data_IF_177846168286
#
_entry.id   IF_177846168286
#
_cell.length_a   1.000
_cell.length_b   1.000
_cell.length_c   1.000
_cell.angle_alpha   90.00
_cell.angle_beta   90.00
_cell.angle_gamma   90.00
#
_symmetry.space_group_name_H-M   'P 1'
#
loop_
_entity.id
_entity.type
_entity.pdbx_description
1 polymer ?
#
# COMPACT_ATOMS: atom_id res chain seq x y z
N UNK A 1 -28.37 31.95 -31.68
CA UNK A 1 -27.52 31.23 -30.79
C UNK A 1 -26.27 32.47 -30.64
N UNK A 2 -26.31 32.72 -29.30
CA UNK A 2 -25.50 34.12 -29.36
C UNK A 2 -24.47 33.03 -28.85
N UNK A 3 -23.04 32.77 -29.22
CA UNK A 3 -21.74 32.00 -29.77
C UNK A 3 -20.92 32.79 -27.96
N UNK A 4 -21.19 31.78 -26.94
CA UNK A 4 -20.60 31.87 -25.92
C UNK A 4 -18.94 31.62 -25.90
N UNK A 5 -18.56 33.49 -26.62
CA UNK A 5 -16.77 33.46 -26.65
C UNK A 5 -16.41 33.21 -25.10
N UNK A 6 -16.13 32.12 -24.49
CA UNK A 6 -15.60 32.06 -23.24
C UNK A 6 -13.97 31.73 -23.43
N UNK A 7 -13.09 33.26 -23.16
CA UNK A 7 -11.77 32.46 -23.00
C UNK A 7 -11.07 32.37 -21.97
N UNK A 8 -11.00 31.14 -21.11
CA UNK A 8 -10.49 30.40 -20.42
C UNK A 8 -9.22 30.26 -20.07
N UNK A 9 -8.59 31.12 -20.22
CA UNK A 9 -6.93 30.48 -19.86
C UNK A 9 -6.34 29.73 -18.90
N UNK A 10 -5.69 29.21 -19.44
CA UNK A 10 -5.73 27.42 -18.19
C UNK A 10 -4.38 27.91 -17.85
N UNK A 11 -3.17 28.73 -18.16
CA UNK A 11 -2.42 29.22 -17.10
C UNK A 11 -2.52 30.11 -16.36
N UNK A 12 -3.98 30.70 -16.50
CA UNK A 12 -4.20 31.83 -15.26
C UNK A 12 -4.42 31.01 -14.18
N UNK A 13 -4.95 29.41 -13.92
CA UNK A 13 -5.87 28.43 -13.36
C UNK A 13 -5.29 27.48 -13.13
N UNK A 14 -4.14 27.49 -13.63
CA UNK A 14 -3.26 25.41 -13.56
C UNK A 14 -1.74 26.17 -13.51
N UNK A 15 -1.38 26.10 -12.05
CA UNK A 15 -0.05 25.82 -11.84
C UNK A 15 1.31 26.03 -12.93
N UNK A 16 2.07 25.98 -13.93
CA UNK A 16 3.19 25.54 -14.59
C UNK A 16 3.90 24.27 -14.20
N UNK A 17 3.72 23.83 -13.02
CA UNK A 17 4.43 22.97 -12.38
C UNK A 17 3.37 21.49 -13.13
N UNK A 18 2.27 21.53 -13.48
CA UNK A 18 1.55 20.70 -13.93
C UNK A 18 1.34 20.80 -15.46
N UNK A 19 1.90 21.26 -15.99
CA UNK A 19 2.66 21.47 -17.79
C UNK A 19 2.23 20.17 -18.32
N UNK A 20 2.98 19.21 -17.66
CA UNK A 20 3.37 17.58 -18.26
C UNK A 20 2.10 17.01 -17.94
N UNK A 21 1.07 17.28 -17.21
CA UNK A 21 0.15 16.58 -16.85
C UNK A 21 -0.79 16.83 -17.91
N UNK A 22 -0.92 18.31 -18.04
CA UNK A 22 -1.97 18.94 -18.92
C UNK A 22 -1.21 18.21 -20.53
N UNK A 23 0.01 18.24 -20.50
CA UNK A 23 -0.08 17.82 -22.03
C UNK A 23 0.35 16.36 -22.55
N UNK A 24 0.83 15.77 -21.48
CA UNK A 24 0.61 14.15 -21.54
C UNK A 24 -0.14 13.60 -23.00
N UNK A 25 0.24 12.36 -23.79
CA UNK A 25 -0.33 11.24 -24.23
C UNK A 25 -0.24 10.28 -23.38
N UNK A 26 0.13 10.14 -22.31
CA UNK A 26 0.20 9.02 -21.79
C UNK A 26 -1.36 8.39 -21.52
N UNK A 27 -1.49 7.55 -21.37
CA UNK A 27 -3.12 6.66 -20.63
C UNK A 27 -3.33 6.85 -19.50
N UNK A 28 -2.24 6.19 -18.95
CA UNK A 28 -2.03 6.35 -17.19
C UNK A 28 -1.53 7.64 -16.38
N UNK A 29 -1.90 8.12 -14.88
CA UNK A 29 -1.46 9.41 -14.71
C UNK A 29 -1.57 9.02 -13.43
N UNK A 30 -0.83 9.02 -12.80
CA UNK A 30 -0.31 9.31 -11.36
C UNK A 30 -0.30 10.29 -10.79
N UNK A 31 -0.72 11.05 -9.34
CA UNK A 31 -0.93 12.13 -9.40
C UNK A 31 -0.82 11.95 -7.85
N UNK A 32 0.46 12.41 -7.03
CA UNK A 32 0.61 12.38 -5.41
C UNK A 32 1.36 13.22 -4.99
N UNK A 33 1.38 13.59 -3.85
CA UNK A 33 1.92 14.89 -3.46
C UNK A 33 0.54 15.30 -1.75
N UNK A 34 1.63 16.32 -1.16
CA UNK A 34 0.89 16.66 0.28
C UNK A 34 -0.49 17.81 0.08
N UNK A 35 -0.82 18.00 0.55
CA UNK A 35 -1.92 18.62 1.43
C UNK A 35 -1.64 20.17 0.26
N UNK A 36 -2.89 21.12 -0.27
CA UNK A 36 -3.19 21.98 -0.86
C UNK A 36 -1.88 21.84 -1.86
N UNK A 37 -1.41 20.48 -2.63
CA UNK A 37 -0.71 20.67 -4.02
C UNK A 37 -1.71 20.29 -5.12
N UNK A 38 -2.98 21.06 -5.32
CA UNK A 38 -3.68 20.98 -6.63
C UNK A 38 -4.08 20.25 -6.95
N UNK A 39 -3.17 18.97 -7.03
CA UNK A 39 -3.79 17.89 -7.84
C UNK A 39 -5.15 17.19 -8.19
N UNK A 40 -6.02 17.77 -7.10
CA UNK A 40 -7.87 17.27 -7.75
C UNK A 40 -8.15 17.82 -8.23
N UNK A 41 -7.77 19.74 -8.01
CA UNK A 41 -8.34 20.90 -8.62
C UNK A 41 -7.92 20.59 -10.28
N UNK A 42 -6.77 20.45 -10.65
CA UNK A 42 -5.93 20.14 -11.95
C UNK A 42 -6.69 19.17 -12.28
N UNK A 43 -6.86 17.96 -11.88
CA UNK A 43 -7.42 16.75 -12.27
C UNK A 43 -8.75 17.24 -12.77
N UNK A 44 -9.75 18.38 -12.30
CA UNK A 44 -11.09 18.48 -12.30
C UNK A 44 -11.34 19.40 -13.56
N UNK A 45 -10.40 20.21 -13.88
CA UNK A 45 -10.05 21.68 -14.84
C UNK A 45 -9.66 20.93 -16.36
N UNK A 46 -8.85 19.42 -15.78
CA UNK A 46 -8.38 18.67 -17.14
C UNK A 46 -9.58 18.24 -17.62
N UNK A 47 -10.50 17.56 -16.80
CA UNK A 47 -11.55 16.77 -17.03
C UNK A 47 -12.52 17.54 -17.69
N UNK A 48 -12.91 18.95 -17.22
CA UNK A 48 -13.70 19.69 -18.29
C UNK A 48 -12.80 19.93 -19.34
N UNK A 49 -12.10 20.47 -19.50
CA UNK A 49 -10.90 20.73 -20.71
C UNK A 49 -11.47 19.53 -21.77
N UNK A 50 -10.87 18.51 -21.33
CA UNK A 50 -11.14 17.61 -21.95
C UNK A 50 -12.73 16.77 -23.14
N UNK A 51 -13.49 17.48 -22.29
CA UNK A 51 -15.00 17.23 -22.40
C UNK A 51 -15.49 18.24 -23.50
N UNK A 52 -15.29 19.51 -23.65
CA UNK A 52 -15.46 20.35 -24.11
C UNK A 52 -15.20 20.51 -25.70
N UNK A 53 -14.79 19.54 -26.07
CA UNK A 53 -14.63 19.61 -27.74
C UNK A 53 -16.05 18.53 -28.30
N UNK A 54 -16.12 17.62 -27.57
CA UNK A 54 -17.03 17.06 -27.70
C UNK A 54 -18.75 17.98 -27.69
N UNK A 55 -18.58 18.55 -26.45
CA UNK A 55 -20.13 19.54 -26.39
C UNK A 55 -20.14 20.44 -27.69
N UNK A 56 -19.09 20.92 -27.83
CA UNK A 56 -19.18 21.45 -29.14
C UNK A 56 -19.05 21.14 -30.49
N UNK A 57 -18.81 19.85 -30.62
CA UNK A 57 -19.36 19.26 -31.64
C UNK A 57 -20.97 18.67 -31.79
N UNK A 58 -21.70 18.55 -30.95
CA UNK A 58 -22.75 17.71 -30.29
C UNK A 58 -22.59 16.85 -30.08
N UNK A 59 -21.56 15.76 -29.37
CA UNK A 59 -21.29 14.82 -29.07
C UNK A 59 -21.37 14.28 -28.10
N UNK A 60 -22.03 13.25 -28.00
CA UNK A 60 -22.08 12.77 -26.08
C UNK A 60 -20.94 12.07 -25.81
N UNK A 61 -20.01 12.43 -25.10
CA UNK A 61 -18.43 11.98 -24.00
C UNK A 61 -18.77 11.73 -22.70
N UNK A 62 -18.54 10.75 -21.82
CA UNK A 62 -19.00 10.69 -20.52
C UNK A 62 -17.54 10.84 -19.66
N UNK A 63 -17.68 11.05 -18.43
CA UNK A 63 -16.13 10.60 -17.49
C UNK A 63 -16.76 10.03 -15.93
N UNK A 64 -15.91 8.91 -15.63
CA UNK A 64 -16.10 8.33 -14.11
C UNK A 64 -15.26 9.20 -13.35
N UNK A 65 -16.02 9.28 -12.18
CA UNK A 65 -15.33 9.44 -11.02
C UNK A 65 -15.57 8.62 -9.75
N UNK A 66 -14.76 7.97 -9.34
CA UNK A 66 -14.63 7.14 -8.38
C UNK A 66 -13.71 7.35 -6.93
N UNK A 67 -14.81 7.13 -5.97
CA UNK A 67 -13.90 7.05 -4.72
C UNK A 67 -14.30 5.41 -3.64
N UNK A 68 -13.38 5.62 -2.87
CA UNK A 68 -13.41 4.15 -2.02
C UNK A 68 -14.57 4.13 -1.28
N UNK A 69 -15.38 4.73 -0.85
CA UNK A 69 -16.58 5.31 -0.29
C UNK A 69 -17.21 5.82 -0.63
N UNK A 70 -18.67 5.53 -0.98
CA UNK A 70 -19.72 6.40 -1.92
C UNK A 70 -20.45 7.73 -0.69
N UNK A 71 -20.69 7.60 0.01
CA UNK A 71 -20.93 8.82 0.81
C UNK A 71 -20.25 9.79 0.90
N UNK A 72 -19.14 9.65 0.77
CA UNK A 72 -17.90 11.01 0.38
C UNK A 72 -17.65 11.39 -0.76
N UNK A 73 -18.48 11.17 -1.59
CA UNK A 73 -18.55 11.84 -2.98
C UNK A 73 -19.09 13.37 -3.14
N UNK A 74 -20.57 13.66 -2.49
CA UNK A 74 -21.02 14.86 -2.22
C UNK A 74 -20.03 15.78 -1.81
N UNK A 75 -19.61 15.58 -0.91
CA UNK A 75 -18.42 16.93 -0.17
C UNK A 75 -17.28 17.30 -0.71
N UNK A 76 -16.73 16.17 -1.81
CA UNK A 76 -15.51 16.11 -2.08
C UNK A 76 -15.53 16.01 -3.75
N UNK A 77 -15.51 15.01 -4.55
CA UNK A 77 -15.13 15.19 -6.29
C UNK A 77 -16.82 16.04 -6.83
N UNK A 78 -17.76 15.67 -6.21
CA UNK A 78 -19.02 16.33 -6.44
C UNK A 78 -19.16 17.87 -6.93
N UNK A 79 -18.42 18.34 -5.73
CA UNK A 79 -18.45 19.87 -5.09
C UNK A 79 -17.42 20.20 -6.55
N UNK A 80 -16.03 19.37 -6.78
CA UNK A 80 -14.90 19.28 -7.09
C UNK A 80 -15.56 19.79 -8.67
N UNK A 81 -15.75 19.03 -8.98
CA UNK A 81 -16.70 18.84 -10.75
C UNK A 81 -17.51 20.35 -10.84
N UNK A 82 -18.08 20.43 -9.89
CA UNK A 82 -19.10 21.99 -10.20
C UNK A 82 -18.19 22.93 -9.96
N UNK A 83 -17.49 23.15 -8.83
CA UNK A 83 -16.12 24.56 -9.42
C UNK A 83 -15.50 24.34 -10.69
N UNK A 84 -15.14 23.19 -11.29
CA UNK A 84 -14.72 23.39 -12.45
C UNK A 84 -15.46 23.63 -13.48
N UNK A 85 -16.69 23.43 -13.77
CA UNK A 85 -17.82 23.64 -14.68
C UNK A 85 -18.27 25.27 -14.37
N UNK A 86 -17.94 25.68 -13.11
CA UNK A 86 -18.31 27.36 -12.77
C UNK A 86 -17.06 28.05 -13.41
N UNK A 87 -15.65 27.65 -13.02
CA UNK A 87 -14.36 28.37 -13.73
C UNK A 87 -14.77 27.98 -15.39
N UNK A 88 -14.93 27.23 -15.74
CA UNK A 88 -14.98 27.26 -17.25
C UNK A 88 -16.44 28.18 -17.74
N UNK A 89 -17.22 28.46 -17.19
CA UNK A 89 -18.67 29.28 -17.07
C UNK A 89 -19.62 28.15 -17.65
N UNK A 90 -19.86 26.74 -17.87
CA UNK A 90 -20.16 26.05 -18.45
C UNK A 90 -21.50 25.21 -16.92
N UNK A 91 -21.25 25.60 -16.01
CA UNK A 91 -22.19 25.66 -15.01
C UNK A 91 -23.93 25.56 -15.28
N UNK A 92 -24.53 26.55 -15.92
CA UNK A 92 -25.66 26.92 -16.31
C UNK A 92 -26.01 25.89 -17.86
N UNK A 93 -25.24 25.27 -18.15
CA UNK A 93 -25.51 24.17 -19.44
C UNK A 93 -25.77 22.62 -18.47
N UNK A 94 -24.83 22.34 -17.39
CA UNK A 94 -25.42 20.92 -16.79
C UNK A 94 -26.43 21.14 -15.53
N UNK A 95 -26.69 19.97 -15.25
CA UNK A 95 -27.61 19.56 -14.51
C UNK A 95 -27.13 18.66 -13.84
N UNK A 96 -27.04 18.95 -12.16
CA UNK A 96 -26.32 18.17 -11.27
C UNK A 96 -27.85 17.48 -10.36
N UNK A 97 -27.47 16.13 -9.96
CA UNK A 97 -28.26 15.57 -9.43
C UNK A 97 -27.85 14.30 -8.57
N UNK A 98 -28.51 14.21 -7.12
CA UNK A 98 -27.36 13.48 -5.70
C UNK A 98 -28.16 12.25 -5.77
N UNK A 99 -29.10 11.41 -6.33
CA UNK A 99 -29.58 10.47 -6.76
C UNK A 99 -30.59 10.08 -7.75
N UNK A 100 -29.53 9.43 -8.61
CA UNK A 100 -28.34 8.62 -8.20
C UNK A 100 -27.04 10.16 -8.76
N UNK A 101 -26.28 10.52 -8.07
CA UNK A 101 -25.09 11.40 -8.18
C UNK A 101 -24.39 11.05 -9.95
N UNK A 102 -24.59 12.67 -10.26
CA UNK A 102 -24.67 12.79 -11.54
C UNK A 102 -23.95 13.97 -12.06
N UNK A 103 -23.53 14.19 -12.78
CA UNK A 103 -23.62 16.03 -13.90
C UNK A 103 -23.97 16.22 -15.12
N UNK A 104 -25.03 16.25 -15.43
CA UNK A 104 -25.40 16.14 -17.34
C UNK A 104 -25.64 17.09 -17.78
N UNK A 105 -24.85 17.42 -18.85
CA UNK A 105 -24.97 18.23 -19.89
C UNK A 105 -26.23 18.06 -20.57
N UNK A 106 -27.00 19.49 -20.87
CA UNK A 106 -28.60 19.03 -21.02
C UNK A 106 -28.82 19.27 -22.46
N UNK A 107 -28.06 19.13 -23.54
CA UNK A 107 -27.50 19.30 -25.10
C UNK A 107 -27.54 18.03 -25.64
N UNK A 108 -26.01 17.33 -24.87
CA UNK A 108 -25.49 16.50 -25.50
C UNK A 108 -25.89 15.46 -24.72
N UNK A 109 -26.25 15.26 -23.23
CA UNK A 109 -26.48 14.33 -22.54
C UNK A 109 -25.11 13.81 -22.25
N UNK A 110 -24.31 14.67 -22.37
CA UNK A 110 -22.66 13.81 -21.34
C UNK A 110 -22.33 14.05 -20.00
N UNK A 111 -22.06 13.32 -19.66
CA UNK A 111 -22.14 13.18 -18.27
C UNK A 111 -21.08 13.10 -17.28
N UNK A 112 -20.74 13.31 -15.92
CA UNK A 112 -19.98 13.03 -15.21
C UNK A 112 -20.88 11.93 -14.13
N UNK A 113 -20.27 10.54 -14.13
CA UNK A 113 -21.00 9.86 -12.99
C UNK A 113 -20.00 9.45 -12.20
N UNK A 114 -20.86 9.57 -10.65
CA UNK A 114 -19.95 9.38 -9.77
C UNK A 114 -20.09 8.17 -9.12
N UNK A 115 -19.24 7.19 -8.77
CA UNK A 115 -19.55 5.87 -7.58
C UNK A 115 -18.75 6.09 -6.65
N UNK A 116 -18.89 4.90 -5.53
CA UNK A 116 -18.45 4.36 -4.44
C UNK A 116 -18.04 3.24 -5.18
N UNK A 117 -16.70 2.59 -4.84
CA UNK A 117 -15.87 0.83 -5.29
C UNK A 117 -16.85 -0.33 -3.95
N UNK A 118 -17.68 0.64 -2.89
CA UNK A 118 -18.46 -0.49 -2.49
C UNK A 118 -19.58 -0.72 -3.02
N UNK A 119 -19.65 0.01 -4.48
CA UNK A 119 -21.43 -0.06 -5.35
C UNK A 119 -20.74 -0.86 -6.65
N UNK A 120 -19.85 -1.24 -6.69
CA UNK A 120 -19.05 -1.93 -7.62
C UNK A 120 -19.59 -3.14 -8.79
N UNK A 121 -20.40 -3.56 -7.76
CA UNK A 121 -21.49 -3.87 -8.99
C UNK A 121 -22.68 -3.31 -9.45
N UNK A 122 -22.96 -2.62 -9.13
CA UNK A 122 -23.30 -1.55 -10.13
C UNK A 122 -23.06 -1.09 -11.14
N UNK A 123 -21.40 -0.38 -10.84
CA UNK A 123 -20.67 -0.48 -11.81
C UNK A 123 -20.74 -1.43 -13.06
N UNK A 124 -20.50 -2.93 -12.95
CA UNK A 124 -20.81 -3.79 -14.04
C UNK A 124 -21.49 -3.73 -15.02
N UNK A 125 -22.83 -3.75 -14.10
CA UNK A 125 -24.06 -3.79 -15.13
C UNK A 125 -24.88 -2.08 -15.47
N UNK A 126 -23.74 -1.04 -15.11
CA UNK A 126 -24.20 0.18 -16.44
C UNK A 126 -23.44 0.27 -17.31
N UNK A 127 -24.20 0.22 -18.76
CA UNK A 127 -23.67 0.83 -19.85
C UNK A 127 -23.89 2.36 -19.87
N UNK A 128 -22.71 2.36 -20.01
CA UNK A 128 -22.30 4.20 -19.62
C UNK A 128 -21.97 4.49 -20.99
N UNK A 129 -21.41 3.93 -21.75
CA UNK A 129 -20.94 4.29 -23.07
C UNK A 129 -20.12 5.56 -23.38
N UNK A 130 -19.47 5.73 -24.09
CA UNK A 130 -18.59 6.97 -24.83
C UNK A 130 -17.72 7.47 -23.82
N UNK A 131 -17.17 6.41 -23.21
CA UNK A 131 -16.29 6.50 -21.89
C UNK A 131 -14.65 7.61 -22.48
N UNK A 132 -14.40 8.74 -22.26
CA UNK A 132 -12.94 9.31 -22.55
C UNK A 132 -12.19 9.74 -21.05
N UNK A 133 -12.55 9.49 -20.02
CA UNK A 133 -11.69 9.93 -18.79
C UNK A 133 -12.00 8.97 -17.93
N UNK A 134 -11.11 7.94 -17.00
CA UNK A 134 -11.90 7.93 -15.48
C UNK A 134 -10.64 8.47 -14.10
N UNK A 135 -11.44 9.16 -13.61
CA UNK A 135 -10.76 9.44 -11.86
C UNK A 135 -11.23 8.57 -10.90
N UNK A 136 -10.14 8.16 -10.34
CA UNK A 136 -9.96 7.87 -9.11
C UNK A 136 -9.45 8.62 -7.78
N UNK A 137 -10.06 9.26 -7.27
CA UNK A 137 -9.82 9.84 -5.99
C UNK A 137 -9.33 9.55 -4.77
N UNK A 138 -8.53 10.19 -3.87
CA UNK A 138 -7.92 9.24 -2.83
C UNK A 138 -7.52 8.26 -2.44
N UNK A 139 -6.97 7.65 -3.69
CA UNK A 139 -6.61 6.45 -4.46
C UNK A 139 -6.03 5.39 -3.59
N UNK A 140 -4.99 6.42 -2.44
CA UNK A 140 -4.46 5.27 -1.16
C UNK A 140 -5.83 4.87 -0.25
N UNK A 141 -7.18 5.56 -0.38
CA UNK A 141 -7.89 4.21 0.90
C UNK A 141 -7.95 3.12 0.25
N UNK A 142 -8.32 2.88 -1.14
CA UNK A 142 -8.03 1.69 -1.78
C UNK A 142 -7.11 0.33 -0.98
N UNK A 143 -7.76 -0.88 -1.54
CA UNK A 143 -6.76 -1.79 -0.26
C UNK A 143 -5.75 -2.29 -1.27
N UNK A 144 -5.81 -2.45 -2.61
CA UNK A 144 -4.75 -2.65 -3.35
C UNK A 144 -4.95 -2.36 -5.22
N UNK A 145 -4.07 -2.56 -6.19
CA UNK A 145 -4.23 -2.34 -7.41
C UNK A 145 -5.00 -2.92 -8.01
N UNK A 146 -5.53 -4.16 -7.69
CA UNK A 146 -6.57 -4.92 -8.52
C UNK A 146 -8.09 -4.56 -8.13
N UNK A 147 -8.02 -3.61 -7.43
CA UNK A 147 -9.11 -2.96 -7.22
C UNK A 147 -9.66 -1.93 -8.49
N UNK A 148 -8.25 -1.40 -9.21
CA UNK A 148 -8.71 -0.55 -10.14
C UNK A 148 -8.67 -1.30 -11.29
N UNK A 149 -7.69 -2.52 -11.09
CA UNK A 149 -7.57 -3.29 -12.58
C UNK A 149 -8.86 -4.01 -12.93
N UNK A 150 -9.73 -4.24 -12.53
CA UNK A 150 -11.39 -4.74 -12.59
C UNK A 150 -12.15 -3.71 -12.87
N UNK A 151 -12.16 -2.97 -12.05
CA UNK A 151 -12.47 -1.77 -12.85
C UNK A 151 -12.25 -1.09 -14.38
N UNK A 152 -10.95 -0.96 -14.37
CA UNK A 152 -10.39 -0.53 -15.64
C UNK A 152 -10.65 -0.95 -17.22
N UNK A 153 -10.57 -3.03 -16.81
CA UNK A 153 -10.91 -3.63 -18.07
C UNK A 153 -12.56 -3.13 -18.50
N UNK A 154 -13.78 -2.72 -17.50
CA UNK A 154 -14.71 -2.13 -17.57
C UNK A 154 -14.91 -0.97 -18.38
N UNK A 155 -14.26 0.26 -17.99
CA UNK A 155 -14.77 1.39 -18.73
C UNK A 155 -13.88 1.64 -20.24
N UNK A 156 -12.42 1.04 -20.27
CA UNK A 156 -11.85 0.87 -21.65
C UNK A 156 -12.73 -0.57 -22.75
N UNK A 157 -13.83 -0.64 -22.04
CA UNK A 157 -14.46 -1.51 -23.31
C UNK A 157 -15.30 -0.54 -23.81
N UNK A 158 -16.20 0.35 -23.02
CA UNK A 158 -17.37 1.50 -22.92
C UNK A 158 -16.56 2.79 -23.53
N UNK A 159 -14.78 2.57 -24.24
CA UNK A 159 -14.37 3.80 -24.91
C UNK A 159 -15.25 4.94 -25.92
N UNK A 160 -15.01 5.68 -25.95
CA UNK A 160 -15.48 6.90 -26.84
C UNK A 160 -15.02 6.39 -28.61
N UNK A 161 -15.61 6.43 -29.41
CA UNK A 161 -14.55 5.69 -31.28
C UNK A 161 -14.01 6.92 -31.20
N UNK A 162 -14.25 8.05 -30.96
CA UNK A 162 -13.35 9.05 -31.50
C UNK A 162 -12.22 9.39 -30.80
N UNK A 163 -11.85 8.63 -29.39
CA UNK A 163 -10.51 8.69 -28.76
C UNK A 163 -9.61 7.44 -28.74
N UNK A 164 -8.34 7.46 -28.38
CA UNK A 164 -7.66 6.05 -29.15
C UNK A 164 -7.54 5.50 -27.72
N UNK A 165 -7.59 6.05 -26.03
CA UNK A 165 -7.66 5.69 -25.12
C UNK A 165 -9.23 6.00 -24.33
N UNK A 166 -9.17 5.31 -23.01
CA UNK A 166 -9.65 6.07 -21.81
C UNK A 166 -8.87 6.35 -21.26
N UNK A 167 -8.57 8.01 -20.56
CA UNK A 167 -7.28 8.46 -19.95
C UNK A 167 -8.11 8.33 -18.63
N UNK A 168 -6.97 7.51 -17.92
CA UNK A 168 -6.97 7.42 -15.98
C UNK A 168 -5.97 8.17 -15.23
N UNK A 169 -6.97 8.37 -14.21
CA UNK A 169 -6.51 9.60 -13.27
C UNK A 169 -6.76 8.76 -11.95
N UNK A 170 -5.25 9.00 -11.41
CA UNK A 170 -5.12 8.51 -9.60
C UNK A 170 -4.81 9.64 -8.89
N UNK A 171 -5.47 10.47 -7.85
CA UNK A 171 -5.01 10.99 -7.00
C UNK A 171 -5.19 10.69 -5.52
N UNK A 172 -3.83 11.10 -4.85
CA UNK A 172 -3.85 10.85 -3.29
C UNK A 172 -2.42 11.23 -2.91
N UNK A 173 -2.98 11.45 -1.22
CA UNK A 173 -2.05 12.01 -0.45
C UNK A 173 -0.78 10.85 0.25
N UNK A 174 0.04 10.73 -0.79
CA UNK A 174 1.16 9.49 0.22
C UNK A 174 0.98 9.35 1.70
N UNK A 175 0.69 7.32 2.11
CA UNK A 175 0.75 7.17 3.43
C UNK A 175 1.87 7.70 3.96
N UNK A 176 1.94 7.85 5.14
CA UNK A 176 3.43 7.81 5.87
C UNK A 176 4.10 6.97 5.77
N UNK A 177 3.60 5.88 6.14
CA UNK A 177 4.31 4.13 5.74
C UNK A 177 5.01 4.03 4.26
N UNK A 178 6.07 4.42 3.89
CA UNK A 178 7.41 3.96 2.43
C UNK A 178 6.98 2.89 1.53
N UNK A 179 6.76 1.78 2.67
CA UNK A 179 6.28 0.18 2.25
C UNK A 179 4.61 0.40 1.75
N UNK A 180 4.15 1.19 2.25
CA UNK A 180 2.40 1.07 1.58
C UNK A 180 2.25 0.63 0.31
N UNK A 181 1.29 0.01 -0.03
CA UNK A 181 1.50 -0.56 -1.51
C UNK A 181 0.83 0.54 -2.51
N UNK A 182 0.45 1.65 -2.17
CA UNK A 182 0.57 2.48 -2.94
C UNK A 182 1.51 3.21 -3.33
N UNK A 183 2.47 3.64 -2.48
CA UNK A 183 3.76 4.22 -2.02
C UNK A 183 4.86 3.08 -3.49
N UNK A 184 4.74 1.90 -3.20
CA UNK A 184 5.67 1.00 -4.41
C UNK A 184 4.87 1.23 -5.32
N UNK A 185 3.71 0.77 -5.45
CA UNK A 185 2.94 0.62 -6.95
C UNK A 185 3.43 1.95 -7.70
N UNK A 186 3.57 3.42 -7.28
CA UNK A 186 3.71 4.82 -7.74
C UNK A 186 5.57 4.16 -8.28
N UNK A 187 6.27 3.93 -7.18
CA UNK A 187 7.95 3.77 -7.69
C UNK A 187 7.76 3.04 -8.52
N UNK A 188 7.01 1.84 -8.87
CA UNK A 188 7.63 1.01 -9.89
C UNK A 188 7.07 1.62 -11.16
N UNK A 189 5.45 2.20 -11.18
CA UNK A 189 5.40 2.61 -12.45
C UNK A 189 5.88 4.02 -13.12
N UNK A 190 6.99 4.31 -12.18
CA UNK A 190 7.94 5.80 -12.99
C UNK A 190 8.68 5.24 -14.20
N UNK A 191 8.97 4.00 -14.17
CA UNK A 191 9.74 3.01 -15.33
C UNK A 191 8.78 2.97 -16.21
N UNK A 192 7.04 2.69 -16.62
CA UNK A 192 6.46 2.51 -17.02
C UNK A 192 6.44 3.75 -18.03
N UNK A 193 6.47 3.21 -19.49
CA UNK A 193 6.08 4.52 -21.01
C UNK A 193 4.65 4.79 -21.00
N UNK A 194 4.01 3.82 -20.47
CA UNK A 194 2.37 4.49 -20.42
C UNK A 194 1.74 5.08 -18.95
N UNK A 195 2.53 5.22 -18.38
CA UNK A 195 2.42 6.17 -16.90
C UNK A 195 3.13 7.05 -16.85
N UNK A 196 2.26 8.26 -16.34
CA UNK A 196 3.30 9.68 -15.79
C UNK A 196 2.46 9.32 -14.57
N UNK A 197 3.47 9.35 -13.78
CA UNK A 197 3.72 9.78 -11.88
C UNK A 197 4.46 11.13 -11.83
N UNK A 198 3.21 12.07 -11.28
CA UNK A 198 3.26 13.43 -10.84
C UNK A 198 3.73 13.86 -9.61
N UNK A 199 4.34 14.10 -9.19
CA UNK A 199 4.60 14.95 -7.39
C UNK A 199 4.40 15.74 -7.28
N UNK A 200 3.84 16.56 -6.20
CA UNK A 200 3.31 17.80 -6.22
C UNK A 200 3.11 18.71 -4.69
N UNK A 201 3.26 19.82 -4.20
CA UNK A 201 3.63 20.00 -3.08
C UNK A 201 2.64 21.68 -2.79
N UNK A 202 2.74 22.09 -1.96
CA UNK A 202 1.90 23.49 -1.93
C UNK A 202 2.90 24.33 -2.15
N UNK A 203 4.27 23.90 -2.90
CA UNK A 203 5.45 24.70 -3.05
C UNK A 203 5.30 25.53 -4.71
N UNK A 204 4.84 24.26 -5.04
CA UNK A 204 4.54 24.35 -6.77
C UNK A 204 3.71 25.38 -6.88
N UNK A 205 3.21 25.91 -6.13
CA UNK A 205 2.06 27.43 -6.31
C UNK A 205 2.75 29.19 -6.90
N UNK A 206 2.59 29.15 -8.06
CA UNK A 206 3.70 29.88 -8.63
C UNK A 206 2.74 30.68 -9.14
N UNK A 207 1.21 30.96 -9.31
CA UNK A 207 0.25 31.53 -9.10
C UNK A 207 -0.16 31.91 -7.92
N UNK A 208 0.23 31.70 -6.85
CA UNK A 208 -0.20 32.13 -4.93
C UNK A 208 -2.12 31.88 -4.67
N UNK A 209 -2.90 30.81 -5.28
CA UNK A 209 -3.80 29.98 -4.87
C UNK A 209 -3.74 29.72 -3.21
N UNK A 210 -2.93 29.47 -2.33
CA UNK A 210 -2.74 29.16 -1.02
C UNK A 210 -2.50 30.59 -0.69
N UNK A 211 -3.73 30.59 0.65
CA UNK A 211 -3.96 31.81 1.72
C UNK A 211 -2.58 32.11 2.16
N UNK A 212 -2.44 33.62 2.48
CA UNK A 212 -1.56 33.94 3.23
C UNK A 212 -1.79 33.49 4.80
N UNK A 213 -2.60 32.77 5.39
CA UNK A 213 -3.16 32.47 6.26
C UNK A 213 -2.86 30.82 6.18
N UNK A 214 -2.76 30.50 5.06
CA UNK A 214 -2.68 28.87 5.02
C UNK A 214 -0.85 28.65 5.55
N UNK A 215 -0.16 29.75 4.53
CA UNK A 215 1.24 29.89 4.84
C UNK A 215 1.50 29.43 6.12
N UNK A 216 1.16 30.90 6.85
CA UNK A 216 1.49 31.13 8.21
C UNK A 216 1.77 29.56 9.05
N UNK A 217 0.01 29.05 8.59
CA UNK A 217 -0.28 27.73 9.37
C UNK A 217 0.71 26.54 9.45
N UNK A 218 1.14 26.33 7.90
CA UNK A 218 2.47 25.73 7.90
C UNK A 218 3.83 25.57 7.79
N UNK A 219 4.00 27.21 7.75
CA UNK A 219 5.22 27.37 8.78
C UNK A 219 5.53 27.23 9.70
N UNK A 220 4.68 27.51 10.86
CA UNK A 220 4.38 27.01 12.48
C UNK A 220 4.37 25.74 12.29
N UNK A 221 4.07 24.92 11.73
CA UNK A 221 3.47 23.47 11.88
C UNK A 221 5.67 23.21 11.58
N UNK A 222 5.82 23.34 10.76
CA UNK A 222 7.55 22.94 9.81
C UNK A 222 8.31 23.39 11.12
N UNK A 223 8.18 24.85 11.71
CA UNK A 223 8.92 25.00 12.63
C UNK A 223 8.84 24.01 14.03
N UNK A 224 7.40 23.02 14.61
CA UNK A 224 6.99 22.98 15.88
C UNK A 224 7.45 21.33 15.28
N UNK A 225 6.96 21.09 14.04
CA UNK A 225 6.98 19.07 14.00
C UNK A 225 7.32 18.86 12.28
N UNK A 226 8.49 19.28 12.21
CA UNK A 226 9.12 19.37 10.82
C UNK A 226 8.87 17.78 9.82
N UNK A 227 8.77 16.82 10.53
CA UNK A 227 8.49 15.51 10.16
C UNK A 227 6.88 15.41 9.52
N UNK A 228 6.25 15.84 10.27
CA UNK A 228 4.37 16.02 10.06
C UNK A 228 4.34 16.90 9.08
N UNK A 229 5.19 17.95 8.94
CA UNK A 229 5.33 18.96 7.52
C UNK A 229 5.90 18.37 6.51
N UNK A 230 6.69 17.52 6.66
CA UNK A 230 7.16 17.01 5.51
C UNK A 230 6.07 15.58 4.70
N UNK A 231 5.60 14.95 5.76
CA UNK A 231 3.91 14.31 5.42
C UNK A 231 3.50 14.98 4.93
N UNK A 232 3.27 15.89 5.06
CA UNK A 232 1.38 16.22 5.38
C UNK A 232 1.42 17.05 4.31
N UNK A 233 2.08 18.25 4.18
CA UNK A 233 2.56 19.41 2.75
C UNK A 233 3.45 19.22 1.94
N UNK A 234 4.72 18.37 2.05
CA UNK A 234 5.16 17.93 0.98
C UNK A 234 5.26 16.41 -0.05
N UNK A 235 3.87 15.72 0.98
CA UNK A 235 3.68 14.58 0.10
C UNK A 235 5.00 13.62 0.54
N UNK A 236 5.79 13.40 1.39
CA UNK A 236 7.04 12.50 1.69
C UNK A 236 6.54 11.84 2.47
N UNK A 237 6.76 10.11 2.10
CA UNK A 237 6.36 9.28 3.36
C UNK A 237 7.71 9.40 4.27
N UNK A 238 7.31 10.05 5.37
CA UNK A 238 8.28 10.08 6.37
C UNK A 238 8.55 8.86 7.07
N UNK A 239 9.44 8.02 6.48
CA UNK A 239 9.53 6.83 7.70
C UNK A 239 8.74 6.02 8.76
N UNK A 240 9.42 5.79 9.82
CA UNK A 240 8.76 5.21 10.56
C UNK A 240 7.96 5.52 11.48
N UNK A 241 7.01 6.33 11.40
CA UNK A 241 6.27 6.84 12.23
C UNK A 241 5.07 5.64 12.98
N UNK A 242 4.64 4.69 12.27
CA UNK A 242 3.95 3.64 12.71
C UNK A 242 4.74 2.37 12.77
N UNK A 243 5.73 2.23 11.76
CA UNK A 243 6.32 0.64 11.49
C UNK A 243 7.21 0.37 12.55
N UNK A 244 7.22 -0.73 13.03
CA UNK A 244 7.83 -1.68 14.15
C UNK A 244 9.74 -1.58 13.93
N UNK A 245 9.41 -2.28 13.09
CA UNK A 245 11.07 -1.92 12.45
C UNK A 245 11.61 -1.21 11.31
N UNK A 246 12.87 -0.87 11.38
CA UNK A 246 13.47 -0.05 10.54
C UNK A 246 14.19 -1.01 9.36
N UNK A 247 13.84 -1.11 8.40
CA UNK A 247 13.92 -2.10 7.08
C UNK A 247 15.37 -1.81 6.49
N UNK A 248 16.07 -0.59 6.70
CA UNK A 248 17.48 -0.38 5.96
C UNK A 248 18.64 -1.15 7.17
N UNK A 249 18.52 -1.72 8.19
CA UNK A 249 19.15 -2.58 9.28
C UNK A 249 18.35 -4.36 8.69
N UNK A 250 17.31 -4.21 7.48
CA UNK A 250 17.86 -5.95 7.62
C UNK A 250 18.83 -6.38 6.09
N UNK A 251 20.16 -6.46 6.69
CA UNK A 251 21.28 -6.71 5.55
C UNK A 251 20.36 -7.92 4.79
N UNK A 252 20.79 -7.70 3.46
CA UNK A 252 21.11 -8.66 2.48
C UNK A 252 22.26 -9.73 2.76
N UNK A 253 22.07 -11.02 2.50
CA UNK A 253 23.88 -11.32 2.16
C UNK A 253 23.25 -12.81 1.32
N UNK A 254 24.44 -12.72 0.08
CA UNK A 254 23.83 -13.85 -0.68
C UNK A 254 24.66 -15.28 -0.19
N UNK A 255 25.09 -15.42 0.62
CA UNK A 255 26.24 -16.30 1.32
C UNK A 255 26.32 -16.26 2.93
N UNK A 256 26.63 -16.89 3.65
CA UNK A 256 27.23 -16.91 5.11
C UNK A 256 28.56 -16.50 4.94
N UNK A 257 29.46 -15.50 5.17
CA UNK A 257 30.96 -15.59 4.92
C UNK A 257 31.66 -16.79 5.10
N UNK A 258 32.56 -17.12 4.68
CA UNK A 258 33.59 -18.25 4.52
C UNK A 258 34.19 -18.22 6.06
N UNK A 259 34.43 -16.89 6.71
CA UNK A 259 35.41 -16.39 7.95
C UNK A 259 33.89 -16.92 9.06
N UNK A 260 32.84 -17.21 8.87
CA UNK A 260 32.19 -17.10 9.78
C UNK A 260 31.53 -18.98 10.26
N UNK A 261 31.83 -18.86 11.43
CA UNK A 261 30.93 -20.97 11.70
C UNK A 261 29.97 -21.18 11.82
N UNK A 262 29.37 -21.36 11.23
CA UNK A 262 27.80 -21.71 12.00
C UNK A 262 27.66 -23.03 12.98
N UNK A 263 27.06 -22.51 14.19
CA UNK A 263 27.44 -23.03 15.56
C UNK A 263 25.84 -23.68 16.01
N UNK A 264 25.24 -23.24 15.15
CA UNK A 264 23.32 -23.60 15.52
C UNK A 264 22.59 -23.42 14.56
N UNK A 265 21.69 -24.40 14.65
CA UNK A 265 20.19 -24.25 13.44
C UNK A 265 18.91 -24.09 14.58
N UNK A 266 18.03 -22.37 14.03
CA UNK A 266 17.29 -22.30 14.92
C UNK A 266 15.74 -22.36 13.50
N UNK A 267 14.29 -23.20 14.39
CA UNK A 267 13.44 -23.13 13.94
C UNK A 267 12.30 -22.52 14.33
N UNK A 268 11.41 -21.49 13.93
CA UNK A 268 10.21 -20.86 14.99
C UNK A 268 9.07 -20.83 14.01
N UNK A 269 8.27 -21.37 14.27
CA UNK A 269 7.01 -21.27 13.37
C UNK A 269 5.40 -20.53 14.16
N UNK A 270 4.95 -19.64 13.65
CA UNK A 270 3.85 -19.09 13.74
C UNK A 270 2.35 -20.08 13.06
N UNK A 271 1.46 -20.36 13.77
CA UNK A 271 0.20 -21.05 13.40
C UNK A 271 -0.99 -20.26 12.91
N UNK A 272 -1.50 -19.80 12.11
CA UNK A 272 -3.11 -19.21 11.66
C UNK A 272 -4.21 -20.20 12.20
N UNK A 273 -3.93 -21.39 12.48
CA UNK A 273 -5.01 -22.54 12.43
C UNK A 273 -5.82 -22.54 10.74
N UNK A 274 -7.36 -22.29 10.77
CA UNK A 274 -7.82 -22.45 9.62
C UNK A 274 -8.15 -21.62 9.04
N UNK A 275 -7.94 -19.95 9.55
CA UNK A 275 -8.26 -18.56 9.31
C UNK A 275 -6.91 -17.37 8.70
N UNK A 276 -5.97 -17.95 8.98
CA UNK A 276 -4.36 -17.68 8.96
C UNK A 276 -3.51 -17.81 8.54
N UNK A 277 -2.43 -17.27 8.20
CA UNK A 277 -1.56 -18.12 7.28
C UNK A 277 -0.44 -19.07 8.03
N UNK A 278 0.17 -20.05 8.17
CA UNK A 278 0.82 -20.76 9.25
C UNK A 278 2.47 -20.77 8.68
N UNK A 279 3.11 -20.36 8.99
CA UNK A 279 5.03 -20.20 8.93
C UNK A 279 5.74 -20.75 9.56
N UNK A 280 7.16 -21.19 8.99
CA UNK A 280 7.94 -21.97 9.73
C UNK A 280 9.39 -20.75 9.38
N UNK A 281 10.07 -20.08 10.07
CA UNK A 281 11.34 -19.44 9.67
C UNK A 281 12.73 -20.71 9.99
N UNK A 282 13.53 -20.84 9.17
CA UNK A 282 14.41 -21.32 9.45
C UNK A 282 15.98 -20.52 9.56
N UNK A 283 16.57 -20.22 10.49
CA UNK A 283 18.24 -19.40 10.76
C UNK A 283 18.98 -20.23 11.50
N UNK A 284 20.18 -19.52 11.22
CA UNK A 284 21.58 -20.05 11.94
C UNK A 284 22.10 -18.99 12.53
N UNK A 285 22.83 -19.34 13.80
CA UNK A 285 23.63 -18.60 14.02
C UNK A 285 25.20 -18.99 14.40
N UNK A 286 25.68 -17.86 14.21
CA UNK A 286 27.15 -18.48 13.61
C UNK A 286 28.04 -17.88 15.02
N UNK A 287 29.45 -18.38 14.77
CA UNK A 287 30.46 -18.11 16.48
C UNK A 287 30.30 -16.24 16.27
N UNK A 288 30.07 -15.36 15.85
CA UNK A 288 30.12 -14.04 15.44
C UNK A 288 28.60 -13.39 16.24
N UNK A 289 28.13 -14.51 16.61
CA UNK A 289 26.55 -14.59 17.61
C UNK A 289 25.95 -13.16 16.08
N UNK A 290 25.90 -13.58 15.06
CA UNK A 290 25.24 -13.13 14.17
C UNK A 290 23.73 -14.59 13.69
N UNK A 291 22.64 -13.81 13.25
CA UNK A 291 21.80 -14.29 12.88
C UNK A 291 21.90 -14.84 11.59
N UNK A 292 21.56 -15.21 10.67
CA UNK A 292 21.42 -15.62 9.28
C UNK A 292 19.97 -16.46 8.81
N UNK A 293 19.23 -15.53 8.55
CA UNK A 293 17.20 -16.64 7.98
C UNK A 293 17.81 -16.76 6.59
N UNK A 294 17.84 -18.06 6.62
CA UNK A 294 18.22 -19.35 5.48
C UNK A 294 16.71 -19.31 4.31
N UNK A 295 15.65 -19.72 4.94
CA UNK A 295 14.65 -19.58 4.43
C UNK A 295 13.44 -19.63 5.19
N UNK A 296 12.32 -19.62 4.48
CA UNK A 296 11.00 -19.71 5.46
C UNK A 296 9.65 -20.75 4.40
N UNK A 297 9.38 -21.48 5.43
CA UNK A 297 7.84 -21.88 4.60
C UNK A 297 6.42 -21.23 5.18
N UNK A 298 5.73 -20.84 4.17
CA UNK A 298 5.03 -20.52 4.11
C UNK A 298 3.46 -20.95 3.58
N UNK A 299 2.14 -20.92 4.27
CA UNK A 299 1.14 -21.44 3.53
C UNK A 299 -0.22 -20.69 4.12
N UNK A 300 -0.61 -19.92 3.46
CA UNK A 300 -2.01 -18.95 3.42
C UNK A 300 -2.74 -20.12 3.20
N UNK A 301 -4.13 -20.08 3.82
CA UNK A 301 -5.78 -20.57 3.07
C UNK A 301 -6.58 -19.36 2.82
N UNK A 302 -5.67 -18.21 2.82
CA UNK A 302 -6.65 -17.33 2.14
C UNK A 302 -7.06 -17.80 0.64
N UNK A 303 -8.02 -17.31 0.71
CA UNK A 303 -9.30 -17.50 -1.08
C UNK A 303 -8.73 -18.75 -1.33
N UNK A 304 -8.53 -20.30 -0.61
CA UNK A 304 -8.77 -21.43 -0.88
C UNK A 304 -9.95 -22.06 -0.14
N UNK A 305 -10.17 -23.24 -1.24
CA UNK A 305 -11.64 -23.95 -1.19
C UNK A 305 -11.53 -25.13 -0.23
N UNK A 306 -10.68 -25.26 0.10
CA UNK A 306 -9.93 -26.66 0.56
C UNK A 306 -9.01 -26.53 1.69
N UNK A 307 -9.47 -26.37 2.85
CA UNK A 307 -7.92 -25.61 3.77
C UNK A 307 -7.17 -26.87 4.52
N UNK A 308 -5.84 -26.84 4.43
CA UNK A 308 -5.01 -28.13 4.72
C UNK A 308 -5.09 -28.14 6.35
N UNK A 309 -5.37 -29.89 6.92
CA UNK A 309 -5.69 -30.15 7.91
C UNK A 309 -4.37 -29.72 8.56
N UNK A 310 -4.12 -30.11 10.32
CA UNK A 310 -2.91 -30.12 10.96
C UNK A 310 -1.82 -31.08 10.44
N UNK A 311 -2.46 -32.27 10.57
CA UNK A 311 -1.80 -33.34 9.76
C UNK A 311 -1.09 -33.15 8.86
N UNK A 312 -1.67 -32.34 7.21
CA UNK A 312 -0.95 -32.04 6.52
C UNK A 312 0.26 -31.38 6.72
N UNK A 313 -0.39 -29.91 7.55
CA UNK A 313 0.71 -29.03 7.47
C UNK A 313 1.91 -29.78 8.82
N UNK A 314 1.42 -30.40 9.72
CA UNK A 314 2.55 -31.43 9.95
C UNK A 314 3.84 -32.03 9.19
N UNK A 315 3.33 -32.73 8.05
CA UNK A 315 3.91 -33.54 7.17
C UNK A 315 4.96 -32.41 6.37
N UNK A 316 4.28 -31.82 6.17
CA UNK A 316 5.15 -30.35 4.94
C UNK A 316 6.19 -29.65 6.01
N UNK A 317 5.85 -29.43 7.61
CA UNK A 317 6.54 -28.71 8.42
C UNK A 317 7.97 -29.83 8.55
N UNK A 318 7.34 -30.76 8.33
CA UNK A 318 8.99 -32.20 8.82
C UNK A 318 9.28 -31.85 7.55
N UNK A 319 8.78 -32.00 6.63
CA UNK A 319 9.86 -31.98 5.11
C UNK A 319 10.72 -30.66 4.85
N UNK A 320 9.87 -29.77 5.05
CA UNK A 320 10.83 -28.54 5.58
C UNK A 320 12.05 -28.30 5.98
N UNK A 321 11.42 -28.98 7.56
CA UNK A 321 13.04 -29.22 8.23
C UNK A 321 14.05 -29.82 8.02
N UNK A 322 13.18 -30.95 7.81
CA UNK A 322 14.31 -31.67 7.17
C UNK A 322 15.32 -31.54 6.01
N UNK A 323 14.33 -30.81 5.19
CA UNK A 323 15.28 -30.74 4.02
C UNK A 323 16.29 -29.38 4.23
N UNK A 324 16.02 -28.53 5.25
CA UNK A 324 16.47 -27.45 5.71
C UNK A 324 17.92 -27.85 6.88
N UNK A 325 17.67 -28.80 7.49
CA UNK A 325 18.47 -29.24 8.78
C UNK A 325 19.68 -30.11 7.60
N UNK A 326 19.33 -30.56 6.60
CA UNK A 326 20.42 -30.97 5.84
C UNK A 326 21.34 -30.04 4.94
N UNK A 327 21.19 -28.95 4.52
CA UNK A 327 22.08 -27.84 4.50
C UNK A 327 23.10 -27.08 5.06
N UNK A 328 23.31 -28.00 6.69
CA UNK A 328 24.28 -27.84 7.69
C UNK A 328 24.41 -28.61 8.21
N UNK A 329 24.94 -29.99 7.84
CA UNK A 329 25.22 -31.49 8.24
C UNK A 329 26.73 -30.79 9.41
N UNK A 330 26.55 -31.49 10.15
CA UNK A 330 26.96 -31.42 11.88
C UNK A 330 26.64 -30.18 12.59
N UNK A 331 25.78 -29.36 12.11
CA UNK A 331 25.68 -28.24 12.77
C UNK A 331 24.20 -28.66 13.99
N UNK A 332 24.15 -28.65 15.19
CA UNK A 332 23.06 -29.32 15.76
C UNK A 332 21.79 -28.15 15.58
N UNK A 333 20.68 -28.58 15.66
CA UNK A 333 19.59 -28.18 15.52
C UNK A 333 19.43 -27.51 17.56
N UNK A 334 19.54 -26.57 17.28
CA UNK A 334 19.30 -25.83 19.25
C UNK A 334 18.31 -25.55 19.68
N UNK A 335 17.09 -24.77 19.24
CA UNK A 335 16.01 -24.95 19.65
C UNK A 335 15.04 -24.76 18.20
N UNK A 336 13.59 -25.63 18.39
CA UNK A 336 12.67 -25.30 17.50
C UNK A 336 11.08 -24.74 18.51
N UNK A 337 11.39 -23.31 18.33
CA UNK A 337 10.04 -22.52 18.72
C UNK A 337 8.99 -22.64 18.07
N UNK A 338 7.67 -22.70 18.61
CA UNK A 338 6.35 -22.85 18.11
C UNK A 338 5.43 -21.83 19.15
N UNK A 339 4.59 -20.95 18.56
CA UNK A 339 3.36 -20.13 19.22
C UNK A 339 2.67 -21.27 20.26
N UNK A 340 2.74 -20.51 21.82
CA UNK A 340 1.90 -21.02 22.79
C UNK A 340 0.98 -21.58 23.01
N UNK A 341 0.04 -20.94 22.19
CA UNK A 341 -1.04 -20.99 21.72
C UNK A 341 -1.43 -22.25 20.91
N UNK A 342 -0.94 -23.01 20.12
CA UNK A 342 -0.94 -23.61 19.03
C UNK A 342 -0.84 -25.25 19.67
N UNK A 343 -1.45 -26.00 20.57
CA UNK A 343 -1.25 -27.04 21.05
C UNK A 343 -1.57 -27.76 20.23
N UNK A 344 -2.86 -27.90 19.04
CA UNK A 344 -3.40 -28.93 17.99
C UNK A 344 -1.63 -29.51 17.05
N UNK A 345 -1.04 -28.28 16.18
CA UNK A 345 -0.31 -28.69 15.72
C UNK A 345 0.95 -29.09 15.98
N UNK A 346 1.47 -28.59 17.37
CA UNK A 346 2.49 -29.57 18.23
C UNK A 346 2.73 -30.80 18.55
N UNK A 347 0.93 -30.90 19.03
CA UNK A 347 0.89 -32.46 19.39
C UNK A 347 0.63 -33.33 18.34
N UNK A 348 0.18 -32.97 17.36
CA UNK A 348 0.41 -33.65 16.03
C UNK A 348 1.68 -33.52 15.44
N UNK A 349 2.78 -32.63 15.58
CA UNK A 349 3.99 -32.82 15.14
C UNK A 349 4.63 -34.25 15.98
N UNK A 350 4.50 -33.89 16.81
CA UNK A 350 4.84 -34.76 18.44
C UNK A 350 4.54 -36.83 17.99
N UNK A 351 2.97 -36.36 17.77
CA UNK A 351 2.43 -38.04 17.61
C UNK A 351 2.95 -38.52 16.58
N UNK A 352 3.57 -37.37 14.96
CA UNK A 352 3.75 -37.98 13.86
C UNK A 352 5.98 -38.30 13.71
N UNK A 353 6.02 -37.53 14.49
CA UNK A 353 7.64 -37.66 14.56
C UNK A 353 8.23 -37.79 15.24
N UNK A 354 7.77 -37.79 16.64
CA UNK A 354 8.45 -37.71 18.05
C UNK A 354 9.66 -36.49 18.46
N UNK A 355 9.44 -35.81 17.85
CA UNK A 355 9.91 -34.29 18.04
C UNK A 355 8.97 -33.30 19.23
N UNK A 356 9.63 -32.60 19.32
CA UNK A 356 8.98 -31.72 20.31
C UNK A 356 9.24 -30.37 20.14
N UNK A 357 8.16 -29.48 19.71
CA UNK A 357 8.31 -28.27 19.83
C UNK A 357 8.01 -27.54 20.77
N UNK A 358 9.52 -26.36 21.17
CA UNK A 358 9.25 -25.77 22.43
C UNK A 358 8.31 -25.04 22.60
N UNK A 359 7.03 -24.68 23.44
CA UNK A 359 5.78 -23.45 23.30
C UNK A 359 7.15 -22.07 23.45
N UNK A 360 6.66 -21.21 22.77
CA UNK A 360 6.94 -19.53 23.32
C UNK A 360 6.52 -19.37 24.43
N UNK A 361 7.38 -18.71 25.61
CA UNK A 361 6.67 -17.90 26.90
C UNK A 361 6.73 -16.47 26.55
N UNK A 362 5.40 -16.33 25.32
CA UNK A 362 5.13 -14.96 25.23
C UNK A 362 5.12 -13.78 26.14
N UNK A 363 6.00 -12.80 25.96
CA UNK A 363 6.53 -11.74 26.86
C UNK A 363 5.48 -10.60 25.89
N UNK A 364 5.06 -9.54 26.20
CA UNK A 364 4.62 -7.91 26.12
C UNK A 364 5.11 -7.80 24.57
N UNK A 365 3.59 -7.29 23.72
CA UNK A 365 4.48 -7.53 22.34
C UNK A 365 5.65 -6.19 22.25
N UNK A 366 5.48 -5.34 22.56
CA UNK A 366 6.50 -4.14 23.02
C UNK A 366 7.82 -4.88 23.60
N UNK A 367 8.33 -5.68 24.51
CA UNK A 367 9.14 -6.21 24.96
C UNK A 367 9.86 -7.16 24.06
N UNK A 368 8.98 -7.87 23.21
CA UNK A 368 9.49 -8.96 21.65
C UNK A 368 9.97 -8.34 20.78
N UNK A 369 9.37 -7.08 20.33
CA UNK A 369 10.06 -5.82 18.99
C UNK A 369 10.87 -5.28 19.86
N UNK A 370 11.63 -4.81 21.21
CA UNK A 370 12.28 -4.58 21.66
C UNK A 370 14.04 -5.31 21.39
N UNK A 371 13.53 -6.44 21.76
CA UNK A 371 14.65 -7.41 21.29
C UNK A 371 14.98 -7.81 20.16
N UNK A 372 14.27 -7.62 19.30
CA UNK A 372 14.41 -7.94 17.59
C UNK A 372 15.00 -6.16 17.48
N UNK A 373 14.52 -5.04 17.42
CA UNK A 373 15.29 -3.86 17.61
C UNK A 373 16.88 -4.40 17.77
N UNK A 374 17.38 -4.30 19.15
CA UNK A 374 18.51 -4.53 19.06
C UNK A 374 19.19 -5.15 18.59
N UNK A 375 18.24 -6.62 18.07
CA UNK A 375 20.02 -7.32 17.35
C UNK A 375 19.47 -6.63 15.79
N UNK A 376 18.68 -6.10 15.17
CA UNK A 376 18.92 -5.49 13.86
C UNK A 376 19.97 -4.22 14.45
N UNK A 377 20.01 -3.07 15.41
CA UNK A 377 20.42 -2.63 15.70
C UNK A 377 22.33 -2.34 15.46
N UNK A 378 22.32 -3.65 16.11
CA UNK A 378 23.94 -4.57 16.31
C UNK A 378 24.09 -4.72 14.93
N UNK A 379 23.34 -4.54 13.78
CA UNK A 379 23.76 -5.00 13.03
C UNK A 379 24.00 -6.51 12.42
N UNK A 380 23.21 -7.23 13.52
CA UNK A 380 24.01 -8.49 13.07
C UNK A 380 22.50 -9.55 12.78
N UNK A 381 21.71 -8.91 12.08
CA UNK A 381 20.62 -9.87 11.30
C UNK A 381 21.10 -9.84 9.88
N UNK A 382 21.07 -10.68 9.25
CA UNK A 382 20.87 -10.92 7.78
C UNK A 382 20.34 -12.01 7.02
N UNK A 383 20.26 -11.82 6.31
CA UNK A 383 18.76 -12.79 5.19
C UNK A 383 19.16 -12.85 4.12
N UNK A 384 18.77 -14.79 3.47
CA UNK A 384 19.17 -15.03 2.50
C UNK A 384 17.78 -14.69 1.34
N UNK A 385 18.82 -14.08 0.49
CA UNK A 385 17.61 -13.62 -0.87
C UNK A 385 16.50 -15.28 -1.16
N UNK A 386 16.27 -16.05 -0.69
CA UNK A 386 15.20 -17.27 -1.00
C UNK A 386 13.99 -16.03 -1.70
N UNK A 387 13.22 -17.09 -2.73
CA UNK A 387 11.90 -16.22 -2.95
C UNK A 387 11.13 -16.57 -1.86
N UNK A 388 10.57 -17.25 -1.09
CA UNK A 388 10.10 -17.09 0.12
C UNK A 388 10.27 -16.05 1.18
N UNK A 389 11.95 -15.86 1.26
CA UNK A 389 12.42 -14.50 2.25
C UNK A 389 11.37 -13.36 1.42
N UNK A 390 12.35 -13.19 0.13
CA UNK A 390 11.55 -11.77 -0.36
C UNK A 390 10.29 -11.62 -0.54
N UNK A 391 9.36 -13.01 -0.32
CA UNK A 391 8.30 -12.59 -0.65
C UNK A 391 7.15 -12.58 0.72
N UNK A 392 7.52 -13.10 1.09
CA UNK A 392 6.87 -13.20 2.98
C UNK A 392 7.43 -12.57 3.98
N UNK A 393 8.29 -13.06 4.17
CA UNK A 393 9.03 -12.55 5.55
C UNK A 393 9.91 -10.99 4.85
N UNK A 394 10.05 -10.51 4.04
CA UNK A 394 10.32 -9.26 3.86
C UNK A 394 9.37 -8.12 3.94
N UNK A 395 8.30 -8.64 3.07
CA UNK A 395 7.14 -8.12 2.76
C UNK A 395 6.08 -7.50 3.73
N UNK A 396 5.77 -9.02 5.02
CA UNK A 396 5.19 -8.64 6.27
C UNK A 396 5.93 -7.78 6.86
N UNK A 397 7.49 -8.02 7.34
CA UNK A 397 7.66 -7.08 8.33
C UNK A 397 8.26 -5.47 7.74
N UNK A 398 8.08 -5.37 6.45
CA UNK A 398 8.09 -4.17 5.29
C UNK A 398 6.73 -3.05 6.01
N UNK A 399 5.68 -3.93 6.24
CA UNK A 399 3.87 -3.51 6.98
C UNK A 399 3.19 -3.74 7.83
N UNK A 400 4.61 -4.62 8.62
CA UNK A 400 4.01 -4.66 10.05
C UNK A 400 4.66 -3.14 10.78
N UNK A 401 3.51 -2.93 11.87
CA UNK A 401 3.26 -1.20 11.87
C UNK A 401 2.34 -1.42 13.23
N UNK A 402 2.90 -0.43 14.37
CA UNK A 402 1.70 -0.26 15.40
C UNK A 402 0.26 0.44 14.89
N UNK A 403 -0.78 0.28 15.74
CA UNK A 403 -2.08 1.05 15.66
C UNK A 403 -1.67 1.72 15.89
N UNK A 404 -1.75 3.06 15.49
CA UNK A 404 -1.77 4.14 15.10
C UNK A 404 -2.49 4.87 16.92
N UNK A 405 -3.50 4.71 16.96
CA UNK A 405 -4.21 5.50 18.63
C UNK A 405 -3.94 4.66 19.49
N UNK A 406 -2.69 3.68 19.09
CA UNK A 406 -2.29 2.65 20.60
C UNK A 406 -0.75 3.37 20.75
N UNK A 407 -0.43 4.12 19.96
CA UNK A 407 0.90 3.89 20.00
C UNK A 407 1.27 4.88 21.00
N UNK A 408 1.11 6.00 21.89
CA UNK A 408 0.84 6.66 23.67
C UNK A 408 0.45 5.57 24.67
N UNK A 409 0.40 4.24 24.17
CA UNK A 409 -0.13 3.99 25.29
C UNK A 409 1.66 2.79 26.12
N UNK A 410 1.22 2.45 27.16
CA UNK A 410 2.02 1.82 27.49
C UNK A 410 2.19 0.21 27.46
N UNK A 411 1.77 -0.08 26.72
CA UNK A 411 1.44 -1.67 25.85
C UNK A 411 0.47 -1.07 24.18
N UNK A 412 1.63 -0.74 23.42
CA UNK A 412 1.32 -0.52 22.05
C UNK A 412 0.74 -1.95 21.25
N UNK A 413 -0.80 -1.79 20.20
CA UNK A 413 -0.68 -2.63 19.37
C UNK A 413 -0.17 -2.38 18.36
N UNK A 414 -0.08 -4.01 17.87
CA UNK A 414 0.61 -3.94 16.19
C UNK A 414 -1.26 -4.26 15.38
N UNK A 415 -1.18 -3.66 14.39
CA UNK A 415 -1.74 -4.03 13.47
C UNK A 415 -2.23 -5.62 12.62
N UNK A 416 -3.02 -5.92 13.38
CA UNK A 416 -3.34 -7.79 12.97
C UNK A 416 -3.75 -7.85 11.70
N UNK A 417 -2.74 -8.22 10.62
CA UNK A 417 -2.38 -8.31 9.11
C UNK A 417 -1.05 -8.65 8.76
N UNK A 418 -1.18 -9.54 7.95
CA UNK A 418 -0.03 -10.19 7.32
C UNK A 418 1.07 -10.36 8.52
N UNK A 419 1.08 -10.43 9.51
CA UNK A 419 1.90 -10.60 10.75
C UNK A 419 2.79 -11.81 11.26
N UNK A 420 2.64 -12.89 10.48
CA UNK A 420 3.05 -14.02 11.16
C UNK A 420 4.78 -14.24 11.14
N UNK A 421 5.30 -14.08 9.78
CA UNK A 421 6.65 -14.30 10.19
C UNK A 421 7.45 -13.18 10.70
N UNK A 422 6.31 -12.44 10.91
CA UNK A 422 7.21 -11.11 12.10
C UNK A 422 7.19 -11.49 13.82
N UNK A 423 5.81 -12.45 13.90
CA UNK A 423 5.71 -12.74 15.12
C UNK A 423 6.38 -13.91 15.39
N UNK A 424 6.90 -15.11 14.31
CA UNK A 424 7.74 -16.43 14.31
C UNK A 424 8.88 -15.50 14.33
N UNK A 425 9.61 -14.55 14.00
CA UNK A 425 10.96 -14.00 14.30
C UNK A 425 11.05 -13.69 15.86
N UNK A 426 10.05 -13.05 16.27
CA UNK A 426 10.29 -12.56 17.58
C UNK A 426 10.00 -13.80 18.65
N UNK A 427 9.19 -14.46 18.40
CA UNK A 427 9.55 -15.78 19.16
C UNK A 427 10.96 -17.00 18.87
N UNK A 428 11.41 -16.97 17.80
CA UNK A 428 12.51 -17.37 17.66
C UNK A 428 14.17 -16.40 18.70
N UNK A 429 14.06 -15.34 18.55
CA UNK A 429 14.67 -14.18 19.43
C UNK A 429 14.80 -14.36 20.61
N UNK A 430 13.37 -14.18 20.89
CA UNK A 430 12.75 -14.60 22.65
C UNK A 430 13.34 -15.34 23.13
N UNK A 431 13.32 -17.33 22.45
CA UNK A 431 13.34 -17.93 23.01
C UNK A 431 15.33 -18.67 23.17
N UNK A 432 16.20 -17.81 22.47
CA UNK A 432 17.40 -17.69 22.46
C UNK A 432 17.94 -16.60 22.74
N UNK A 433 17.54 -15.28 23.16
CA UNK A 433 18.26 -14.33 23.74
C UNK A 433 19.90 -14.73 23.74
N UNK A 434 20.35 -15.72 24.48
CA UNK A 434 21.17 -16.09 25.22
C UNK A 434 22.26 -16.30 24.46
N UNK A 435 22.48 -17.46 23.29
CA UNK A 435 23.02 -17.60 22.58
C UNK A 435 22.92 -17.02 21.34
N UNK A 436 22.13 -15.32 21.26
CA UNK A 436 22.48 -14.38 20.42
C UNK A 436 22.81 -13.22 21.11
N UNK A 437 23.36 -13.58 22.21
CA UNK A 437 24.36 -12.44 23.13
C UNK A 437 22.96 -11.16 23.41
N UNK A 438 21.89 -11.51 23.72
CA UNK A 438 21.55 -10.64 23.84
C UNK A 438 20.78 -10.17 25.23
N UNK A 439 21.02 -9.18 26.21
CA UNK A 439 20.82 -9.24 27.63
C UNK A 439 18.77 -9.52 27.79
N UNK A 440 18.89 -10.52 28.50
CA UNK A 440 17.49 -10.42 29.06
C UNK A 440 16.58 -9.50 30.03
#
# INVERSE_FOLDING_TARGET
MRGLKMEVRIQDNVNPHFKEVWTTSKPYNVLKGGRNSFKSSVIALLLIFMIVPFLIAGKKANVVVIRKVGNTIRDSVFLKIQWALNKFGLSGRFKATVSPFKIQDTVTGSCFYFYGQDDFQKLKSNDIGNIIAVWYEEAAEFSNKEDFDQSNVTFMRQKHPEVDFVKFFWSYNPPRNPYSWINEWAEELKNDENYLVHSSSYLDDELGFVAEQMLADIERIKENDYDYYRYIYLGEPVGLGTNVYNMDLFHKADKIPDNERVIGQLFAADTGHQQSATTCLHAVVTNKCKLYLVDNYYYSPAGKTHKKAPSVLSKELHEFVTRQTKLFVNVPVVEMTIDSADGALRNQYLEDFGIRWHPVAKKKKIVMTEYVQSLLADGRFYYLPTENNLRYFIEEHKRYQWEEKSIMNDDPKVVKEDDHTCDAFQYMIVDNLQLLGLKA
#
